data_IF_661879801836
#
_entry.id   IF_661879801836
#
_cell.length_a   1.000
_cell.length_b   1.000
_cell.length_c   1.000
_cell.angle_alpha   90.00
_cell.angle_beta   90.00
_cell.angle_gamma   90.00
#
_symmetry.space_group_name_H-M   'P 1'
#
loop_
_entity.id
_entity.type
_entity.pdbx_description
1 polymer ?
#
# COMPACT_ATOMS: atom_id res chain seq x y z
N UNK A 1 12.83 6.50 -5.70
CA UNK A 1 11.02 7.38 -5.79
C UNK A 1 10.63 6.41 -6.86
N UNK A 2 8.99 6.26 -6.50
CA UNK A 2 8.02 5.74 -7.72
C UNK A 2 7.21 6.87 -7.85
N UNK A 3 6.47 7.07 -8.77
CA UNK A 3 5.22 7.01 -9.40
C UNK A 3 3.82 6.29 -9.83
N UNK A 4 2.88 6.40 -9.28
CA UNK A 4 1.84 5.59 -9.12
C UNK A 4 0.40 6.31 -9.81
N UNK A 5 -0.47 5.85 -10.55
CA UNK A 5 -1.49 6.16 -11.20
C UNK A 5 -2.65 5.57 -11.58
N UNK A 6 -3.99 5.86 -11.48
CA UNK A 6 -4.75 4.90 -12.07
C UNK A 6 -5.66 4.23 -10.61
N UNK A 7 -6.62 3.11 -11.04
CA UNK A 7 -7.13 2.29 -9.76
C UNK A 7 -7.92 3.07 -8.74
N UNK A 8 -8.51 3.87 -8.89
CA UNK A 8 -9.36 4.71 -7.74
C UNK A 8 -8.29 5.52 -6.76
N UNK A 9 -7.05 5.63 -6.44
CA UNK A 9 -6.51 6.03 -5.90
C UNK A 9 -6.63 7.94 -6.20
N UNK A 10 -6.37 8.13 -4.72
CA UNK A 10 -6.17 9.86 -4.48
C UNK A 10 -4.97 10.31 -5.18
N UNK A 11 -5.27 10.91 -6.24
CA UNK A 11 -3.77 11.11 -6.87
C UNK A 11 -3.31 12.83 -6.74
N UNK A 12 -2.61 13.34 -7.06
CA UNK A 12 -2.04 14.46 -6.96
C UNK A 12 -1.47 15.03 -5.87
N UNK A 13 -0.69 14.19 -5.58
CA UNK A 13 -0.17 14.15 -3.70
C UNK A 13 1.34 14.07 -4.29
N UNK A 14 2.39 14.44 -3.13
CA UNK A 14 3.39 13.71 -3.00
C UNK A 14 3.27 12.82 -1.56
N UNK A 15 4.03 11.56 -1.22
CA UNK A 15 3.55 11.07 0.08
C UNK A 15 5.14 10.38 0.03
N UNK A 16 5.59 10.50 1.03
CA UNK A 16 7.17 10.44 1.35
C UNK A 16 7.51 11.29 1.70
N UNK A 17 8.46 11.98 2.12
CA UNK A 17 9.56 12.72 1.94
C UNK A 17 10.68 12.53 3.06
N UNK A 18 12.16 12.38 2.22
CA UNK A 18 13.29 12.55 3.10
C UNK A 18 13.76 13.18 3.61
N UNK A 19 14.66 13.94 4.74
CA UNK A 19 15.20 14.79 5.09
C UNK A 19 16.17 15.66 4.10
N UNK A 20 16.39 16.98 4.43
CA UNK A 20 17.02 17.87 3.88
C UNK A 20 18.73 16.99 3.17
N UNK A 21 18.85 16.09 4.10
CA UNK A 21 20.21 15.26 3.39
C UNK A 21 19.75 13.75 2.54
N UNK A 22 18.64 13.95 2.55
CA UNK A 22 17.89 12.16 1.95
C UNK A 22 18.78 10.70 2.92
N UNK A 23 19.09 11.17 4.07
CA UNK A 23 19.96 10.06 4.95
C UNK A 23 18.35 9.46 5.83
N UNK A 24 17.25 10.23 6.31
CA UNK A 24 16.28 9.48 6.96
C UNK A 24 14.81 9.88 6.50
N UNK A 25 14.03 9.31 6.78
CA UNK A 25 12.57 9.75 6.62
C UNK A 25 12.11 11.02 7.37
N UNK A 26 11.62 12.07 6.77
CA UNK A 26 11.43 13.14 7.53
C UNK A 26 9.48 13.10 7.71
N UNK A 27 8.88 12.34 6.89
CA UNK A 27 7.50 11.71 7.17
C UNK A 27 7.32 10.77 7.33
N UNK A 28 6.20 10.11 7.69
CA UNK A 28 5.64 8.58 7.88
C UNK A 28 6.98 7.47 6.88
N UNK A 29 7.41 6.63 7.68
CA UNK A 29 8.30 5.96 6.76
C UNK A 29 7.54 4.66 5.94
N UNK A 30 8.00 4.82 4.88
CA UNK A 30 7.22 3.33 3.98
C UNK A 30 7.71 2.69 2.99
N UNK A 31 7.73 1.46 3.23
CA UNK A 31 8.89 0.19 2.62
C UNK A 31 7.53 -0.40 1.81
N UNK A 32 8.67 -1.20 0.75
CA UNK A 32 7.67 -1.90 0.36
C UNK A 32 6.57 -2.65 0.37
N UNK A 33 6.42 -2.92 1.40
CA UNK A 33 5.00 -4.17 1.52
C UNK A 33 4.11 -3.08 2.01
N UNK A 34 3.84 -1.81 2.33
CA UNK A 34 2.83 -0.25 2.32
C UNK A 34 2.15 -0.59 0.87
N UNK A 35 3.09 -0.25 -0.05
CA UNK A 35 2.91 -0.48 -1.36
C UNK A 35 1.89 -1.42 -2.05
N UNK A 36 2.62 -2.93 -1.66
CA UNK A 36 1.97 -4.27 -2.30
C UNK A 36 0.45 -4.18 -1.21
N UNK A 37 0.51 -3.56 -0.05
CA UNK A 37 -0.83 -3.54 0.65
C UNK A 37 -1.30 -3.02 0.16
N UNK A 38 -1.29 -2.15 -0.57
CA UNK A 38 -2.19 -0.47 -1.26
C UNK A 38 -2.85 -1.20 -2.51
N UNK A 39 -1.95 -1.47 -3.41
CA UNK A 39 -2.20 -2.27 -4.50
C UNK A 39 -3.25 -3.54 -4.26
N UNK A 40 -3.18 -4.52 -3.10
CA UNK A 40 -4.24 -5.53 -3.12
C UNK A 40 -5.21 -4.62 -2.28
N UNK A 41 -5.25 -3.89 -1.63
CA UNK A 41 -6.52 -2.99 -0.90
C UNK A 41 -7.37 -2.47 -2.19
N UNK A 42 -6.53 -2.09 -3.37
CA UNK A 42 -7.92 -1.54 -4.48
C UNK A 42 -8.08 -2.65 -5.36
N UNK A 43 -7.02 -3.56 -5.51
CA UNK A 43 -7.67 -5.16 -6.36
C UNK A 43 -8.65 -5.81 -5.65
N UNK A 44 -8.63 -5.66 -4.72
CA UNK A 44 -9.43 -6.69 -3.91
C UNK A 44 -10.32 -6.23 -2.58
N UNK A 45 -11.70 -6.22 -2.65
CA UNK A 45 -12.75 -6.19 -1.69
C UNK A 45 -12.20 -7.32 -0.52
N UNK A 46 -11.46 -6.83 0.46
CA UNK A 46 -11.06 -6.98 1.97
C UNK A 46 -12.20 -8.06 2.83
N UNK A 47 -12.93 -7.09 2.81
CA UNK A 47 -14.38 -7.39 3.49
C UNK A 47 -14.63 -8.66 2.51
N UNK A 48 -15.11 -8.92 1.37
CA UNK A 48 -15.50 -10.19 0.83
C UNK A 48 -13.79 -11.38 0.90
N UNK A 49 -12.67 -11.18 1.11
CA UNK A 49 -12.18 -12.13 0.60
C UNK A 49 -11.88 -13.05 2.34
N UNK A 50 -12.01 -12.04 3.22
CA UNK A 50 -11.77 -13.06 4.66
C UNK A 50 -12.81 -14.19 4.90
N UNK A 51 -14.05 -13.87 3.86
CA UNK A 51 -15.42 -15.04 3.83
C UNK A 51 -15.42 -16.07 2.36
N UNK A 52 -14.23 -16.02 1.81
CA UNK A 52 -14.15 -16.44 0.11
C UNK A 52 -13.22 -17.39 1.08
N UNK A 53 -13.83 -18.77 1.03
CA UNK A 53 -12.71 -20.06 1.17
C UNK A 53 -12.08 -20.11 -0.01
N UNK A 54 -10.67 -20.69 -0.62
CA UNK A 54 -9.63 -21.23 -1.70
C UNK A 54 -9.19 -19.75 -2.15
N UNK A 55 -8.92 -19.03 -1.16
CA UNK A 55 -7.92 -17.59 -1.59
C UNK A 55 -6.49 -18.88 -0.83
N UNK A 56 -5.56 -18.72 -2.14
CA UNK A 56 -4.19 -19.12 -1.88
C UNK A 56 -3.41 -18.39 -0.78
N UNK A 57 -2.98 -19.33 -0.07
CA UNK A 57 -1.87 -18.71 1.61
C UNK A 57 -1.21 -17.31 1.20
N UNK A 58 -0.44 -17.53 -0.08
CA UNK A 58 0.60 -16.16 0.08
C UNK A 58 -0.50 -14.97 -0.74
N UNK A 59 -1.25 -15.15 -1.41
CA UNK A 59 -2.28 -13.98 -1.08
C UNK A 59 -2.76 -13.48 -0.27
N UNK A 60 -3.46 -14.06 0.96
CA UNK A 60 -2.85 -13.76 2.57
C UNK A 60 -2.45 -13.00 2.78
N UNK A 61 -1.54 -13.68 3.13
CA UNK A 61 0.03 -13.36 3.73
C UNK A 61 0.23 -11.63 3.15
N UNK A 62 0.09 -11.74 1.88
CA UNK A 62 0.08 -10.30 1.03
C UNK A 62 -0.45 -9.35 1.68
N UNK A 63 -1.68 -9.55 1.68
CA UNK A 63 -2.95 -8.68 1.76
C UNK A 63 -2.70 -7.99 3.44
N UNK A 64 -2.34 -9.00 4.55
CA UNK A 64 -1.77 -9.07 5.90
C UNK A 64 -0.57 -8.54 6.13
N UNK A 65 0.13 -8.25 5.43
CA UNK A 65 1.24 -8.11 5.67
C UNK A 65 2.08 -6.76 5.69
N UNK A 66 0.71 -5.48 5.87
CA UNK A 66 1.25 -4.34 6.46
C UNK A 66 -0.12 -3.53 6.08
N UNK A 67 0.19 -2.53 6.22
CA UNK A 67 -1.07 -1.55 6.33
C UNK A 67 -0.91 -0.93 4.79
N UNK A 68 -2.11 -0.47 3.89
CA UNK A 68 -1.84 0.68 3.02
C UNK A 68 -1.12 1.63 3.26
N UNK A 69 -0.76 2.66 2.45
CA UNK A 69 -0.66 4.09 2.19
C UNK A 69 -1.75 4.42 2.40
N UNK A 70 -2.04 5.25 3.57
CA UNK A 70 -3.77 5.22 3.68
C UNK A 70 -3.83 6.99 3.43
N UNK A 71 -2.87 7.71 2.93
CA UNK A 71 -2.83 9.06 1.69
C UNK A 71 -3.07 8.52 0.24
N UNK A 72 -3.13 7.04 -0.18
CA UNK A 72 -3.59 6.78 -1.09
C UNK A 72 -5.16 6.04 -1.91
N UNK A 73 -5.49 5.67 -0.47
CA UNK A 73 -7.07 4.83 -0.38
C UNK A 73 -7.79 5.55 0.34
#
# INVERSE_FOLDING_TARGET
>A
SLLVSGGGLKMGQVIGASDRQAANPATRPYNPKHLMSTIMHTLFDIGQLRVTDGVPKPVVDVITAGSPIEELV
#
